data_IF_555309006132
#
_entry.id   IF_555309006132
#
_cell.length_a   1.000
_cell.length_b   1.000
_cell.length_c   1.000
_cell.angle_alpha   90.00
_cell.angle_beta   90.00
_cell.angle_gamma   90.00
#
_symmetry.space_group_name_H-M   'P 1'
#
loop_
_entity.id
_entity.type
_entity.pdbx_description
1 polymer ?
#
# COMPACT_ATOMS: atom_id res chain seq x y z
N UNK A 1 -59.27 -28.34 27.27
CA UNK A 1 -58.04 -27.77 27.43
C UNK A 1 -57.05 -27.86 26.84
N UNK A 2 -56.98 -26.67 26.00
CA UNK A 2 -56.17 -26.03 25.28
C UNK A 2 -54.66 -25.76 25.73
N UNK A 3 -53.93 -26.20 25.22
CA UNK A 3 -52.07 -26.04 25.98
C UNK A 3 -51.85 -24.89 25.15
N UNK A 4 -51.83 -23.50 24.90
CA UNK A 4 -51.16 -22.42 24.35
C UNK A 4 -49.91 -22.85 24.03
N UNK A 5 -49.47 -23.33 22.69
CA UNK A 5 -48.49 -24.00 22.02
C UNK A 5 -47.74 -22.60 21.56
N UNK A 6 -46.80 -21.81 22.56
CA UNK A 6 -46.27 -20.81 22.76
C UNK A 6 -45.12 -21.21 21.56
N UNK A 7 -45.43 -20.48 20.28
CA UNK A 7 -44.51 -20.20 19.56
C UNK A 7 -43.47 -19.63 19.72
N UNK A 8 -42.50 -20.36 20.34
CA UNK A 8 -40.92 -19.60 20.33
C UNK A 8 -40.58 -19.05 18.99
N UNK A 9 -41.21 -18.26 18.12
CA UNK A 9 -40.60 -17.29 17.70
C UNK A 9 -38.95 -16.80 17.64
N UNK A 10 -38.07 -18.08 17.76
CA UNK A 10 -36.61 -17.97 17.54
C UNK A 10 -36.47 -16.65 16.45
N UNK A 11 -36.71 -15.38 16.39
CA UNK A 11 -35.91 -14.16 15.60
C UNK A 11 -34.57 -14.35 15.94
N UNK A 12 -33.80 -15.60 15.15
CA UNK A 12 -32.45 -15.20 14.80
C UNK A 12 -32.94 -13.68 14.11
N UNK A 13 -32.66 -12.65 14.99
CA UNK A 13 -31.71 -11.45 14.44
C UNK A 13 -30.53 -12.12 14.11
N UNK A 14 -30.50 -12.98 13.09
CA UNK A 14 -29.15 -12.93 11.97
C UNK A 14 -28.69 -11.11 12.06
N UNK A 15 -27.68 -10.70 13.35
CA UNK A 15 -27.10 -9.68 13.25
C UNK A 15 -25.97 -9.92 12.57
N UNK A 16 -26.75 -9.81 10.85
CA UNK A 16 -25.52 -9.21 9.89
C UNK A 16 -24.72 -8.52 9.81
N UNK A 17 -23.32 -8.46 11.20
CA UNK A 17 -22.43 -7.56 10.89
C UNK A 17 -21.63 -8.01 9.86
N UNK A 18 -21.97 -7.17 8.86
CA UNK A 18 -21.23 -7.21 7.83
C UNK A 18 -19.66 -6.15 8.16
N UNK A 19 -18.71 -7.39 8.63
CA UNK A 19 -17.31 -6.72 8.76
C UNK A 19 -16.56 -6.22 7.54
N UNK A 20 -17.16 -5.40 7.19
CA UNK A 20 -16.58 -5.10 5.71
C UNK A 20 -15.37 -4.25 5.96
N UNK A 21 -15.09 -3.58 7.29
CA UNK A 21 -14.11 -2.86 8.13
C UNK A 21 -12.53 -3.48 7.56
N UNK A 22 -12.35 -4.89 7.53
CA UNK A 22 -11.02 -5.65 7.49
C UNK A 22 -10.45 -5.35 5.81
N UNK A 23 -10.86 -5.72 4.99
CA UNK A 23 -10.29 -5.58 3.93
C UNK A 23 -10.33 -3.88 2.97
N UNK A 24 -10.93 -3.38 3.40
CA UNK A 24 -11.24 -2.16 2.63
C UNK A 24 -9.92 -1.43 3.69
N UNK A 25 -9.96 -1.51 5.08
CA UNK A 25 -8.86 -0.47 6.24
C UNK A 25 -7.57 -1.06 6.26
N UNK A 26 -7.20 -2.59 5.38
CA UNK A 26 -6.11 -3.00 4.85
C UNK A 26 -5.95 -2.22 3.66
N UNK A 27 -6.66 -2.04 2.54
CA UNK A 27 -6.26 -1.24 1.51
C UNK A 27 -5.98 -0.01 1.72
N UNK A 28 -6.58 0.93 2.50
CA UNK A 28 -6.16 1.98 2.17
C UNK A 28 -4.70 2.17 3.69
N UNK A 29 -4.59 1.22 4.60
CA UNK A 29 -3.26 1.31 4.60
C UNK A 29 -2.12 1.29 3.96
N UNK A 30 -2.14 0.62 3.03
CA UNK A 30 -1.10 0.21 1.75
C UNK A 30 -1.67 1.33 0.37
N UNK A 31 -2.23 2.30 0.50
CA UNK A 31 -2.48 2.90 -0.45
C UNK A 31 -1.36 3.88 -0.97
N UNK A 32 -0.85 4.82 -1.99
CA UNK A 32 -0.23 5.33 -2.48
C UNK A 32 -0.21 6.63 -1.70
N UNK A 33 -1.20 7.21 -1.14
CA UNK A 33 -1.64 8.64 -0.80
C UNK A 33 -1.78 8.46 0.31
N UNK A 34 -1.82 7.27 1.51
CA UNK A 34 -1.10 6.95 2.86
C UNK A 34 0.03 6.97 2.57
N UNK A 35 0.83 6.53 2.03
CA UNK A 35 2.77 6.61 2.15
C UNK A 35 3.15 8.31 1.02
N UNK A 36 2.33 8.48 0.95
CA UNK A 36 3.38 9.73 -0.14
C UNK A 36 3.18 11.02 0.68
N UNK A 37 2.88 10.98 1.61
CA UNK A 37 2.90 12.19 2.95
C UNK A 37 4.57 11.78 3.35
N UNK A 38 4.30 10.66 4.06
CA UNK A 38 5.82 10.57 4.25
C UNK A 38 7.43 10.15 3.66
N UNK A 39 6.63 9.92 1.95
CA UNK A 39 8.29 9.98 1.17
C UNK A 39 8.61 10.96 0.98
N UNK A 40 7.05 12.05 0.98
CA UNK A 40 7.49 13.51 0.62
C UNK A 40 8.31 14.01 1.83
N UNK A 41 8.42 13.79 2.79
CA UNK A 41 9.23 14.33 4.52
C UNK A 41 10.44 13.66 4.04
N UNK A 42 10.65 12.53 4.02
CA UNK A 42 12.40 11.52 3.67
C UNK A 42 12.79 12.65 2.34
N UNK A 43 12.42 13.10 1.45
CA UNK A 43 12.87 13.93 0.51
C UNK A 43 13.45 14.80 1.41
N UNK A 44 12.44 15.31 2.30
CA UNK A 44 12.59 16.63 2.85
C UNK A 44 13.70 16.88 3.60
N UNK A 45 13.95 15.54 4.14
CA UNK A 45 15.14 15.28 5.61
C UNK A 45 14.72 15.52 6.59
N UNK A 46 13.45 15.26 6.84
CA UNK A 46 12.78 15.34 7.91
C UNK A 46 12.84 13.69 8.74
N UNK A 47 13.06 13.83 9.89
CA UNK A 47 13.55 12.03 10.40
C UNK A 47 12.23 11.97 11.75
N UNK A 48 10.84 11.13 10.67
CA UNK A 48 9.61 10.88 11.65
C UNK A 48 9.37 9.65 11.11
N UNK A 49 8.07 9.27 11.94
CA UNK A 49 7.55 7.67 11.63
C UNK A 49 7.52 7.47 10.54
N UNK A 50 6.47 8.44 9.75
CA UNK A 50 6.16 8.09 8.52
C UNK A 50 7.41 8.09 7.36
N UNK A 51 8.18 9.10 7.16
CA UNK A 51 9.48 8.88 6.31
C UNK A 51 9.98 7.77 6.43
N UNK A 52 10.46 6.96 7.70
CA UNK A 52 11.18 5.83 8.44
C UNK A 52 10.15 4.47 7.91
N UNK A 53 8.66 5.23 7.54
CA UNK A 53 7.98 4.12 7.01
C UNK A 53 8.01 3.72 5.05
N UNK A 54 8.12 4.70 4.79
CA UNK A 54 8.29 4.93 3.41
C UNK A 54 9.60 4.39 2.79
N UNK A 55 10.76 4.87 3.69
CA UNK A 55 12.00 4.11 3.01
C UNK A 55 12.22 3.05 3.21
N UNK A 56 11.53 2.19 4.50
CA UNK A 56 11.65 1.07 4.50
C UNK A 56 10.67 -0.19 3.69
N UNK A 57 9.39 0.84 3.32
CA UNK A 57 8.61 -0.37 2.39
C UNK A 57 9.90 -0.05 0.53
N UNK A 58 10.54 0.90 0.75
CA UNK A 58 11.37 0.83 -0.68
C UNK A 58 12.30 -0.15 -0.67
N UNK A 59 13.23 -0.42 0.68
CA UNK A 59 13.87 -0.72 0.87
C UNK A 59 13.77 -2.42 0.91
N UNK A 60 12.37 -2.89 1.23
CA UNK A 60 12.12 -4.20 1.54
C UNK A 60 11.27 -4.32 -0.20
N UNK A 61 11.04 -3.29 -1.30
CA UNK A 61 10.92 -3.73 -2.53
C UNK A 61 12.27 -4.05 -3.18
N UNK A 62 13.04 -2.99 -2.43
CA UNK A 62 14.47 -3.59 -3.69
C UNK A 62 15.10 -4.98 -2.95
N UNK A 63 14.85 -4.98 -1.59
CA UNK A 63 15.58 -6.40 -1.29
C UNK A 63 14.92 -7.79 -1.98
N UNK A 64 13.32 -7.57 -2.48
CA UNK A 64 12.72 -8.94 -2.77
C UNK A 64 13.15 -8.38 -4.71
N UNK A 65 13.55 -7.50 -4.96
CA UNK A 65 13.28 -7.04 -6.13
C UNK A 65 15.19 -8.08 -6.78
N UNK A 66 15.94 -8.79 -5.77
CA UNK A 66 16.94 -9.75 -6.00
C UNK A 66 16.17 -10.81 -6.60
N UNK A 67 15.02 -11.52 -6.21
CA UNK A 67 14.19 -12.16 -6.95
C UNK A 67 13.60 -12.33 -7.77
N UNK A 68 12.96 -11.08 -8.17
CA UNK A 68 11.80 -10.30 -9.11
C UNK A 68 12.23 -10.61 -10.03
N UNK A 69 13.07 -9.23 -10.39
CA UNK A 69 14.06 -8.48 -11.16
C UNK A 69 13.05 -7.73 -11.75
N UNK A 70 12.26 -6.97 -11.38
CA UNK A 70 11.48 -5.90 -11.77
C UNK A 70 11.54 -5.27 -12.42
N UNK A 71 13.22 -4.30 -12.09
CA UNK A 71 13.63 -3.27 -11.88
C UNK A 71 15.02 -3.28 -12.15
N UNK A 72 15.83 -2.66 -12.74
CA UNK A 72 17.23 -3.23 -12.53
C UNK A 72 18.08 -1.31 -12.59
N UNK A 73 18.11 -0.66 -11.28
CA UNK A 73 18.80 0.06 -10.53
C UNK A 73 20.19 -0.16 -10.54
N UNK A 74 20.82 0.90 -11.08
CA UNK A 74 22.69 0.80 -10.73
C UNK A 74 22.43 0.58 -9.50
N UNK A 75 23.48 -0.07 -9.53
CA UNK A 75 24.17 -0.69 -8.16
C UNK A 75 24.60 0.38 -7.11
N UNK A 76 24.84 2.16 -7.36
CA UNK A 76 25.20 2.54 -6.76
C UNK A 76 23.49 3.67 -6.58
N UNK A 77 22.87 3.14 -6.95
CA UNK A 77 21.45 3.91 -6.28
C UNK A 77 20.95 3.69 -4.94
N UNK A 78 20.71 5.33 -4.11
CA UNK A 78 20.37 5.02 -3.20
C UNK A 78 18.83 5.71 -3.03
N UNK A 79 18.77 5.21 -1.50
CA UNK A 79 17.15 5.61 -1.15
C UNK A 79 16.24 6.69 -1.78
N UNK A 80 17.49 8.15 -1.55
CA UNK A 80 16.71 8.97 -2.09
C UNK A 80 16.63 9.08 -3.40
N UNK A 81 17.11 8.39 -4.10
CA UNK A 81 16.93 8.63 -5.77
C UNK A 81 15.27 7.78 -5.80
N UNK A 82 15.58 6.40 -5.55
CA UNK A 82 14.55 5.37 -5.43
C UNK A 82 12.83 6.43 -5.32
N UNK A 83 13.23 6.72 -3.77
CA UNK A 83 12.00 7.53 -3.38
C UNK A 83 11.68 8.80 -4.17
N UNK A 84 12.44 9.38 -4.54
CA UNK A 84 11.72 10.59 -5.31
C UNK A 84 11.53 10.24 -6.99
N UNK A 85 11.93 8.93 -7.47
CA UNK A 85 11.28 8.11 -9.19
C UNK A 85 10.16 8.41 -8.27
N UNK A 86 9.62 7.49 -7.08
CA UNK A 86 8.54 6.66 -6.90
C UNK A 86 7.64 7.98 -6.70
N UNK A 87 7.44 9.15 -5.62
CA UNK A 87 7.22 10.52 -5.65
C UNK A 87 6.85 10.84 -7.02
N UNK A 88 7.78 11.10 -7.81
CA UNK A 88 7.59 12.00 -9.13
C UNK A 88 6.46 11.08 -10.47
N UNK A 89 6.55 9.97 -10.23
CA UNK A 89 5.39 8.68 -10.75
C UNK A 89 4.31 8.61 -10.40
N UNK A 90 3.76 8.81 -8.61
CA UNK A 90 2.58 8.73 -8.42
C UNK A 90 1.78 10.20 -8.30
N UNK A 91 2.48 11.19 -8.28
CA UNK A 91 2.43 12.96 -8.06
C UNK A 91 2.00 12.96 -10.26
N UNK A 92 2.48 12.03 -10.48
CA UNK A 92 1.86 12.36 -12.23
C UNK A 92 0.63 11.72 -12.31
N UNK A 93 0.53 10.69 -11.78
CA UNK A 93 -1.23 9.90 -11.99
C UNK A 93 -1.87 10.19 -10.22
N UNK A 94 -2.77 11.52 -10.39
CA UNK A 94 -3.36 11.52 -9.34
C UNK A 94 -4.75 10.61 -9.14
N UNK A 95 -4.73 10.05 -10.24
CA UNK A 95 -6.36 9.25 -10.29
C UNK A 95 -5.69 7.34 -9.85
N UNK A 96 -4.74 7.86 -9.67
CA UNK A 96 -4.11 6.46 -9.27
C UNK A 96 -3.33 6.58 -7.71
N UNK A 97 -4.11 7.32 -7.51
CA UNK A 97 -3.36 7.26 -5.66
C UNK A 97 -3.75 6.49 -4.76
N UNK A 98 -5.06 5.97 -5.09
CA UNK A 98 -5.50 4.80 -3.92
C UNK A 98 -5.36 3.22 -4.16
N UNK A 99 -4.35 3.37 -5.26
CA UNK A 99 -3.73 1.80 -5.80
C UNK A 99 -2.77 1.95 -4.68
N UNK A 100 -2.31 0.75 -4.74
CA UNK A 100 -1.41 -0.16 -3.75
C UNK A 100 -0.09 0.54 -4.04
N UNK A 101 0.41 1.54 -3.16
CA UNK A 101 2.01 2.03 -3.46
C UNK A 101 3.11 0.78 -3.66
N UNK A 102 3.32 -0.36 -3.12
CA UNK A 102 3.69 -1.16 -3.53
C UNK A 102 3.79 -1.50 -4.94
N UNK A 103 3.14 -1.15 -5.48
CA UNK A 103 2.32 -2.00 -6.94
C UNK A 103 2.90 -0.39 -7.48
N UNK A 104 2.42 0.66 -7.45
CA UNK A 104 2.82 1.88 -8.61
C UNK A 104 4.62 2.43 -7.62
N UNK A 105 5.24 1.58 -6.62
CA UNK A 105 6.72 1.68 -6.75
C UNK A 105 7.36 1.13 -7.41
N UNK A 106 7.13 -0.12 -7.92
CA UNK A 106 7.59 -1.28 -8.79
C UNK A 106 7.74 -0.82 -10.00
N UNK A 107 6.04 -0.05 -10.23
CA UNK A 107 6.15 0.41 -11.80
C UNK A 107 6.99 1.67 -12.04
N UNK A 108 7.19 2.66 -11.27
CA UNK A 108 7.89 3.16 -11.39
C UNK A 108 9.27 2.97 -11.23
N UNK A 109 9.92 2.40 -10.71
CA UNK A 109 11.08 1.64 -10.53
C UNK A 109 11.20 1.15 -11.51
N UNK A 110 10.48 0.20 -12.33
CA UNK A 110 11.03 -0.16 -13.24
C UNK A 110 10.79 0.31 -14.52
N UNK A 111 10.05 1.53 -14.50
CA UNK A 111 10.22 2.60 -15.75
C UNK A 111 11.16 3.46 -15.78
N UNK A 112 11.41 3.76 -14.16
CA UNK A 112 12.88 4.15 -14.22
C UNK A 112 14.34 3.83 -14.92
N UNK A 113 14.24 2.53 -14.28
CA UNK A 113 15.29 1.39 -14.25
C UNK A 113 15.05 0.23 -15.24
N UNK A 114 15.07 -0.01 -16.40
CA UNK A 114 13.81 -1.02 -17.26
C UNK A 114 15.07 -2.27 -17.16
N UNK A 115 14.89 -3.55 -16.27
CA UNK A 115 15.64 -4.49 -17.18
C UNK A 115 16.16 -4.64 -18.39
N UNK A 116 17.18 -4.86 -19.04
CA UNK A 116 17.54 -5.36 -20.50
C UNK A 116 17.18 -6.72 -21.24
N UNK A 117 16.18 -6.86 -21.91
CA UNK A 117 16.07 -8.07 -22.48
C UNK A 117 17.24 -8.86 -23.44
#
# INVERSE_FOLDING_TARGET
MTTPRLAFALVLALLGSKADAGPAASARMFSADFYLAGCKDFIAGKSNFFAGRCVGAVEVLDALNADTKLFCAPDNTDNLQRVRTIVTYIDARPDRKNEDFRLLANEAMAKAWPCKR
#
